data_IF_317445924572
#
_entry.id   IF_317445924572
#
_cell.length_a   1.000
_cell.length_b   1.000
_cell.length_c   1.000
_cell.angle_alpha   90.00
_cell.angle_beta   90.00
_cell.angle_gamma   90.00
#
_symmetry.space_group_name_H-M   'P 1'
#
loop_
_entity.id
_entity.type
_entity.pdbx_description
1 polymer ?
#
# COMPACT_ATOMS: atom_id res chain seq x y z
N UNK A 1 40.41 3.98 2.03
CA UNK A 1 39.18 4.35 2.17
C UNK A 1 38.20 2.44 2.78
N UNK A 2 38.22 2.69 3.99
CA UNK A 2 37.26 1.44 4.62
C UNK A 2 36.06 1.31 3.61
N UNK A 3 36.34 -0.31 2.93
CA UNK A 3 34.70 -0.77 2.43
C UNK A 3 33.69 -0.13 3.23
N UNK A 4 32.74 0.25 2.54
CA UNK A 4 31.17 0.63 3.44
C UNK A 4 30.64 -0.89 3.32
N UNK A 5 30.11 -1.56 4.30
CA UNK A 5 29.30 -2.64 4.54
C UNK A 5 27.77 -2.43 3.21
N UNK A 6 27.57 -3.08 2.66
CA UNK A 6 26.79 -3.08 1.73
C UNK A 6 25.02 -3.10 2.72
N UNK A 7 25.52 -4.47 3.20
CA UNK A 7 24.23 -4.90 3.96
C UNK A 7 24.01 -3.82 5.18
N UNK A 8 24.61 -3.06 5.38
CA UNK A 8 24.06 -2.04 6.50
C UNK A 8 23.41 -0.74 5.87
N UNK A 9 24.26 -0.62 5.12
CA UNK A 9 23.52 0.59 3.86
C UNK A 9 22.33 0.37 3.45
N UNK A 10 22.09 -1.42 3.32
CA UNK A 10 20.98 -1.47 2.53
C UNK A 10 19.67 -0.99 3.75
N UNK A 11 20.35 -2.13 4.97
CA UNK A 11 19.53 -1.95 6.54
C UNK A 11 19.06 -0.40 6.44
N UNK A 12 19.69 0.56 6.37
CA UNK A 12 19.78 1.79 6.93
C UNK A 12 18.44 2.43 6.05
N UNK A 13 18.82 1.89 4.77
CA UNK A 13 17.63 2.93 3.51
C UNK A 13 16.27 2.14 4.18
N UNK A 14 16.10 0.94 4.43
CA UNK A 14 14.55 0.00 4.71
C UNK A 14 14.28 0.40 6.23
N UNK A 15 15.07 1.04 7.06
CA UNK A 15 14.92 1.61 8.12
C UNK A 15 14.15 3.64 8.32
N UNK A 16 14.96 3.81 7.69
CA UNK A 16 14.47 5.41 7.38
C UNK A 16 12.93 5.34 6.35
N UNK A 17 13.00 4.25 5.04
CA UNK A 17 11.67 4.08 4.92
C UNK A 17 10.46 4.35 5.63
N UNK A 18 10.95 3.17 7.11
CA UNK A 18 9.54 2.97 7.78
C UNK A 18 9.81 4.53 9.33
N UNK A 19 10.31 4.98 9.09
CA UNK A 19 10.80 6.28 9.96
C UNK A 19 9.94 7.10 9.14
N UNK A 20 10.35 7.24 8.18
CA UNK A 20 9.51 8.34 6.99
C UNK A 20 8.01 7.83 6.83
N UNK A 21 7.64 6.83 7.32
CA UNK A 21 6.37 6.28 6.92
C UNK A 21 5.65 6.84 8.16
N UNK A 22 6.26 6.42 9.28
CA UNK A 22 5.28 6.74 10.70
C UNK A 22 5.25 8.05 10.69
N UNK A 23 6.60 8.88 10.00
CA UNK A 23 6.34 10.90 10.17
C UNK A 23 5.40 11.02 9.50
N UNK A 24 4.81 10.47 8.33
CA UNK A 24 3.81 10.42 7.16
C UNK A 24 2.59 10.15 7.94
N UNK A 25 2.82 9.39 9.01
CA UNK A 25 1.28 8.96 9.46
C UNK A 25 0.75 10.16 10.30
N UNK A 26 1.70 10.20 10.92
CA UNK A 26 1.20 11.47 12.41
C UNK A 26 1.31 12.82 11.61
N UNK A 27 1.84 13.16 10.66
CA UNK A 27 1.88 14.21 10.12
C UNK A 27 1.08 14.86 9.02
N UNK A 28 0.39 13.85 8.25
CA UNK A 28 0.14 13.87 6.83
C UNK A 28 -1.79 14.20 7.85
N UNK A 29 -2.35 14.85 7.01
CA UNK A 29 -3.91 14.95 6.95
C UNK A 29 -4.24 14.31 5.40
N UNK A 30 -4.46 12.91 5.86
CA UNK A 30 -4.95 12.29 4.71
C UNK A 30 -6.07 12.39 4.38
N UNK A 31 -6.71 13.30 2.93
CA UNK A 31 -7.95 13.28 2.33
C UNK A 31 -8.61 12.19 2.18
N UNK A 32 -9.94 12.34 3.00
CA UNK A 32 -10.65 11.31 2.99
C UNK A 32 -11.40 11.34 1.52
N UNK A 33 -11.71 10.26 1.32
CA UNK A 33 -12.99 10.46 -0.02
C UNK A 33 -14.81 10.45 0.69
N UNK A 34 -15.27 10.69 -0.51
CA UNK A 34 -16.85 10.62 0.23
C UNK A 34 -17.07 9.57 0.69
N UNK A 35 -16.90 8.72 0.16
CA UNK A 35 -17.21 7.14 0.95
C UNK A 35 -17.04 6.97 2.55
N UNK A 36 -15.73 7.75 3.32
CA UNK A 36 -15.24 7.89 4.72
C UNK A 36 -15.68 9.14 4.91
N UNK A 37 -16.40 10.07 4.29
CA UNK A 37 -16.41 11.49 4.71
C UNK A 37 -17.88 11.38 5.51
N UNK A 38 -18.49 12.05 6.76
CA UNK A 38 -19.96 12.25 6.40
C UNK A 38 -20.65 13.27 5.63
N UNK A 39 -20.16 14.07 5.10
CA UNK A 39 -20.06 15.20 4.41
C UNK A 39 -21.28 14.84 2.98
N UNK A 40 -21.93 15.20 2.75
CA UNK A 40 -22.40 15.11 1.44
C UNK A 40 -21.38 16.33 0.15
N UNK A 41 -21.68 15.83 -1.33
CA UNK A 41 -20.41 16.42 -2.65
C UNK A 41 -21.29 16.49 -3.22
N UNK A 42 -20.74 17.11 -3.99
CA UNK A 42 -20.98 17.84 -5.45
C UNK A 42 -20.27 17.80 -6.50
N UNK A 43 -19.64 16.85 -7.34
CA UNK A 43 -18.69 16.90 -8.35
C UNK A 43 -19.38 17.58 -9.43
N UNK A 44 -18.76 18.35 -9.93
CA UNK A 44 -18.99 19.13 -11.28
C UNK A 44 -18.10 19.38 -12.54
N UNK A 45 -18.26 19.09 -13.48
CA UNK A 45 -17.01 19.04 -14.37
C UNK A 45 -17.31 19.60 -15.10
N UNK A 46 -16.58 21.09 -15.74
CA UNK A 46 -16.32 21.61 -16.81
C UNK A 46 -16.06 20.91 -18.36
N UNK A 47 -16.66 22.33 -18.55
CA UNK A 47 -16.06 22.02 -20.65
C UNK A 47 -14.84 22.65 -20.86
N UNK A 48 -14.49 23.77 -20.02
CA UNK A 48 -13.18 24.80 -20.59
C UNK A 48 -12.90 24.57 -19.10
N UNK A 49 -11.31 24.82 -19.01
CA UNK A 49 -10.75 25.02 -17.75
C UNK A 49 -11.48 25.98 -17.04
N UNK A 50 -11.50 26.16 -15.58
CA UNK A 50 -11.98 27.44 -14.67
C UNK A 50 -10.59 27.01 -13.72
N UNK A 51 -10.43 28.71 -13.04
CA UNK A 51 -10.01 28.68 -12.26
C UNK A 51 -10.38 28.19 -10.70
N UNK A 52 -9.24 27.84 -10.35
CA UNK A 52 -9.92 27.32 -9.05
C UNK A 52 -10.09 27.87 -7.70
N UNK A 53 -9.38 29.06 -8.00
CA UNK A 53 -9.99 30.39 -6.32
C UNK A 53 -10.42 30.73 -7.03
N UNK A 54 -11.16 31.41 -8.12
CA UNK A 54 -12.59 32.00 -8.14
C UNK A 54 -13.41 31.37 -8.05
N UNK A 55 -14.00 29.79 -8.39
CA UNK A 55 -14.71 29.10 -8.22
C UNK A 55 -15.14 28.91 -6.74
N UNK A 56 -13.75 28.37 -5.99
CA UNK A 56 -13.76 28.34 -4.32
C UNK A 56 -14.17 28.97 -3.84
N UNK A 57 -13.79 30.82 -4.15
CA UNK A 57 -14.37 31.97 -3.69
C UNK A 57 -16.35 32.41 -3.58
N UNK A 58 -16.35 31.79 -5.18
CA UNK A 58 -17.74 32.40 -5.40
C UNK A 58 -18.61 30.82 -4.96
N UNK A 59 -18.06 29.72 -4.39
CA UNK A 59 -19.01 28.98 -4.01
C UNK A 59 -18.74 28.89 -2.46
N UNK A 60 -18.08 29.10 -1.89
CA UNK A 60 -18.10 29.77 -0.66
C UNK A 60 -19.09 30.87 -0.01
N UNK A 61 -19.26 31.75 -0.97
CA UNK A 61 -19.90 33.07 -0.63
C UNK A 61 -21.64 32.80 -1.23
N UNK A 62 -21.93 30.98 -1.67
CA UNK A 62 -22.96 31.14 -2.04
C UNK A 62 -23.74 29.81 -1.35
N UNK A 63 -22.82 29.18 -1.14
CA UNK A 63 -23.16 27.76 -0.35
C UNK A 63 -21.58 27.22 0.69
N UNK A 64 -21.57 28.15 1.76
CA UNK A 64 -20.27 27.31 2.64
C UNK A 64 -19.93 26.12 2.85
N UNK A 65 -18.80 25.44 2.05
CA UNK A 65 -18.34 24.52 2.08
C UNK A 65 -17.06 24.09 2.78
N UNK A 66 -17.22 22.92 3.60
CA UNK A 66 -16.42 22.58 4.51
C UNK A 66 -15.11 21.82 3.95
N UNK A 67 -15.33 21.79 2.84
CA UNK A 67 -13.60 21.34 1.99
C UNK A 67 -13.66 21.51 0.39
N UNK A 68 -12.98 21.69 -0.19
CA UNK A 68 -13.01 22.43 -1.57
C UNK A 68 -11.75 21.24 -2.60
N UNK A 69 -12.57 20.29 -3.36
CA UNK A 69 -10.82 19.87 -4.01
C UNK A 69 -11.03 20.08 -5.42
N UNK A 70 -10.48 19.54 -6.33
CA UNK A 70 -10.00 18.98 -7.43
C UNK A 70 -9.57 18.67 -7.91
N UNK A 71 -9.66 17.75 -9.43
CA UNK A 71 -8.79 17.08 -10.17
C UNK A 71 -8.44 17.75 -11.15
N UNK A 72 -7.08 18.35 -11.58
CA UNK A 72 -6.84 19.19 -12.35
C UNK A 72 -7.54 20.59 -12.55
N UNK A 73 -8.09 20.82 -13.72
CA UNK A 73 -8.79 22.25 -13.94
C UNK A 73 -10.09 22.69 -14.58
N UNK A 74 -10.87 21.06 -14.12
CA UNK A 74 -12.08 21.13 -14.75
C UNK A 74 -12.58 19.94 -14.19
N UNK A 75 -12.52 19.41 -13.22
CA UNK A 75 -13.15 18.70 -12.40
C UNK A 75 -13.01 18.87 -10.83
N UNK A 76 -13.99 19.12 -10.21
CA UNK A 76 -14.37 20.13 -8.78
C UNK A 76 -15.07 19.11 -7.95
N UNK A 77 -15.04 19.11 -6.49
CA UNK A 77 -15.95 18.52 -5.66
C UNK A 77 -15.92 19.77 -4.41
N UNK A 78 -17.61 19.58 -4.06
CA UNK A 78 -17.64 20.70 -3.31
C UNK A 78 -18.12 19.77 -2.01
N UNK A 79 -17.98 19.71 -0.70
CA UNK A 79 -18.22 19.18 0.33
C UNK A 79 -18.73 19.96 1.16
N UNK A 80 -20.71 19.45 1.70
CA UNK A 80 -21.13 20.38 2.89
C UNK A 80 -21.90 19.44 3.43
N UNK A 81 -22.03 20.16 4.63
CA UNK A 81 -22.72 19.72 5.52
C UNK A 81 -24.34 19.88 5.64
N UNK A 82 -25.36 19.35 5.98
CA UNK A 82 -26.50 20.02 6.38
C UNK A 82 -27.27 20.76 5.07
N UNK A 83 -26.62 20.55 3.76
CA UNK A 83 -26.96 21.41 2.62
C UNK A 83 -28.74 20.63 2.36
N UNK A 84 -29.55 21.23 2.14
CA UNK A 84 -30.94 20.73 1.66
C UNK A 84 -30.31 20.73 -0.10
N UNK A 85 -31.23 19.16 -0.99
CA UNK A 85 -30.54 19.40 -1.97
C UNK A 85 -31.04 20.41 -3.32
N UNK A 86 -32.17 21.25 -2.58
CA UNK A 86 -32.70 22.69 -3.82
C UNK A 86 -31.62 23.44 -3.51
N UNK A 87 -30.77 23.51 -2.18
CA UNK A 87 -29.94 24.95 -2.45
C UNK A 87 -28.42 24.39 -3.18
N UNK A 88 -28.76 22.89 -3.34
CA UNK A 88 -26.74 22.76 -3.90
C UNK A 88 -27.42 22.48 -5.40
N UNK A 89 -29.06 22.58 -6.02
CA UNK A 89 -29.36 22.74 -7.35
C UNK A 89 -29.41 23.94 -7.59
N UNK A 90 -29.51 25.39 -6.75
CA UNK A 90 -29.46 26.70 -7.28
C UNK A 90 -27.96 27.27 -7.48
N UNK A 91 -27.26 26.19 -6.01
CA UNK A 91 -25.73 26.71 -6.42
C UNK A 91 -25.16 26.08 -8.13
N UNK A 92 -25.60 24.93 -8.42
CA UNK A 92 -24.61 24.28 -9.66
C UNK A 92 -25.58 25.37 -10.83
N UNK A 93 -26.68 25.41 -10.72
CA UNK A 93 -27.27 26.88 -11.80
C UNK A 93 -26.54 27.71 -11.83
N UNK A 94 -26.22 28.62 -10.55
CA UNK A 94 -25.66 29.94 -10.05
C UNK A 94 -23.93 29.54 -11.17
N UNK A 95 -23.13 28.16 -10.83
CA UNK A 95 -22.05 28.17 -10.77
C UNK A 95 -22.22 27.71 -12.40
N UNK A 96 -22.93 26.90 -12.96
CA UNK A 96 -23.34 27.08 -14.47
C UNK A 96 -23.71 28.77 -15.27
N UNK A 97 -23.96 29.23 -14.58
CA UNK A 97 -24.55 31.12 -15.27
C UNK A 97 -22.89 31.59 -15.33
N UNK A 98 -22.31 31.23 -14.20
CA UNK A 98 -21.23 32.17 -14.07
C UNK A 98 -20.18 31.78 -14.69
N UNK A 99 -19.80 30.88 -14.66
CA UNK A 99 -18.58 29.65 -14.92
C UNK A 99 -18.75 29.01 -16.70
N UNK A 100 -19.90 28.98 -17.38
CA UNK A 100 -19.44 28.19 -18.39
C UNK A 100 -20.69 26.91 -18.42
N UNK A 101 -20.32 26.08 -19.76
CA UNK A 101 -21.27 24.84 -19.42
C UNK A 101 -20.62 23.67 -18.49
N UNK A 102 -21.49 23.22 -18.08
CA UNK A 102 -20.83 22.10 -17.22
C UNK A 102 -21.72 20.62 -17.68
N UNK A 103 -20.50 19.48 -17.75
CA UNK A 103 -20.85 18.53 -18.79
C UNK A 103 -21.04 17.29 -18.05
N UNK A 104 -20.76 17.62 -16.55
CA UNK A 104 -21.11 16.44 -16.10
C UNK A 104 -21.45 17.29 -14.65
N UNK A 105 -22.42 16.40 -14.14
CA UNK A 105 -23.05 17.32 -12.30
C UNK A 105 -23.06 15.25 -11.83
N UNK A 106 -22.41 14.90 -10.84
CA UNK A 106 -22.80 13.74 -9.95
C UNK A 106 -22.68 14.31 -8.56
N UNK A 107 -24.03 14.23 -7.56
CA UNK A 107 -24.28 14.37 -6.31
C UNK A 107 -23.92 12.71 -5.85
N UNK A 108 -23.43 12.89 -4.55
CA UNK A 108 -22.61 11.82 -3.47
C UNK A 108 -23.39 12.33 -2.02
N UNK A 109 -24.17 11.44 -2.01
CA UNK A 109 -25.07 11.45 -0.73
C UNK A 109 -24.06 10.79 0.34
N UNK A 110 -23.70 11.30 1.64
CA UNK A 110 -22.83 10.52 2.70
C UNK A 110 -23.93 9.21 2.76
N UNK A 111 -23.23 8.34 2.89
CA UNK A 111 -23.54 7.23 3.99
C UNK A 111 -23.67 7.91 5.66
N UNK A 112 -24.91 7.76 6.68
CA UNK A 112 -25.28 7.97 7.35
C UNK A 112 -24.53 7.46 8.72
N UNK A 113 -23.51 8.24 9.20
CA UNK A 113 -22.46 8.30 9.83
C UNK A 113 -22.06 7.02 10.62
N UNK A 114 -23.41 6.53 11.49
CA UNK A 114 -23.45 5.46 11.97
C UNK A 114 -23.01 3.92 11.25
N UNK A 115 -23.07 4.07 9.34
CA UNK A 115 -22.95 3.38 8.68
C UNK A 115 -20.81 3.44 8.13
N UNK A 116 -20.61 4.46 9.08
CA UNK A 116 -19.16 4.92 8.21
C UNK A 116 -18.43 4.76 9.73
N UNK A 117 -18.59 4.61 10.93
CA UNK A 117 -18.11 3.65 11.97
C UNK A 117 -18.01 2.67 12.09
N UNK A 118 -19.00 1.67 11.38
CA UNK A 118 -18.98 0.26 11.08
C UNK A 118 -18.29 -0.28 9.77
N UNK A 119 -17.99 1.14 9.00
CA UNK A 119 -17.08 0.60 7.43
C UNK A 119 -16.07 0.55 8.40
N UNK A 120 -15.29 1.28 9.43
CA UNK A 120 -14.13 1.59 9.64
C UNK A 120 -13.67 0.50 10.44
N UNK A 121 -14.39 -0.15 11.45
CA UNK A 121 -14.13 -0.83 12.25
C UNK A 121 -14.42 -2.34 11.65
N UNK A 122 -15.28 -2.71 10.60
CA UNK A 122 -15.11 -4.07 9.81
C UNK A 122 -13.68 -4.05 8.94
N UNK A 123 -13.18 -2.54 8.07
CA UNK A 123 -11.94 -2.96 7.70
C UNK A 123 -10.90 -2.86 8.59
N UNK A 124 -10.86 -2.83 9.57
CA UNK A 124 -9.69 -2.87 11.07
C UNK A 124 -9.63 -4.57 11.28
N UNK A 125 -11.15 -4.53 11.28
CA UNK A 125 -11.17 -6.05 11.72
C UNK A 125 -10.78 -7.00 10.96
N UNK A 126 -10.97 -6.94 9.34
CA UNK A 126 -10.36 -7.77 8.25
C UNK A 126 -9.29 -7.71 7.95
N UNK A 127 -8.60 -6.14 8.47
CA UNK A 127 -6.81 -6.43 8.32
C UNK A 127 -6.13 -7.33 9.43
N UNK A 128 -7.33 -7.30 10.86
CA UNK A 128 -6.33 -8.27 12.08
C UNK A 128 -6.78 -9.67 11.50
N UNK A 129 -7.86 -10.12 11.04
CA UNK A 129 -8.31 -11.10 10.58
C UNK A 129 -7.50 -11.70 9.57
N UNK A 130 -7.10 -11.33 8.19
CA UNK A 130 -6.26 -11.19 7.25
C UNK A 130 -4.48 -11.67 8.00
N UNK A 131 -4.16 -10.69 8.72
CA UNK A 131 -2.89 -11.08 9.18
C UNK A 131 -2.50 -12.25 9.92
N UNK A 132 -3.75 -12.69 10.98
CA UNK A 132 -4.07 -13.57 11.76
C UNK A 132 -3.79 -14.88 10.78
N UNK A 133 -4.79 -15.20 9.79
CA UNK A 133 -4.99 -16.03 8.51
C UNK A 133 -3.54 -16.48 7.89
N UNK A 134 -3.19 -14.99 7.48
CA UNK A 134 -1.23 -15.40 7.02
C UNK A 134 -0.66 -16.33 8.29
N UNK A 135 -0.18 -15.57 9.65
CA UNK A 135 0.14 -16.26 10.56
C UNK A 135 0.45 -17.96 10.40
N UNK A 136 -1.14 -18.15 11.15
CA UNK A 136 -2.05 -19.27 10.89
C UNK A 136 -1.63 -20.03 9.48
N UNK A 137 -1.79 -19.61 8.38
CA UNK A 137 -1.47 -20.63 7.28
C UNK A 137 0.36 -21.02 6.97
N UNK A 138 1.34 -19.84 7.43
CA UNK A 138 2.68 -19.91 7.46
C UNK A 138 2.92 -20.98 8.71
N UNK A 139 2.47 -20.86 9.67
CA UNK A 139 2.47 -22.23 10.71
C UNK A 139 2.23 -23.39 10.15
N UNK A 140 1.04 -23.60 9.87
CA UNK A 140 0.36 -24.61 9.21
C UNK A 140 1.45 -25.30 8.23
N UNK A 141 1.71 -24.69 7.09
CA UNK A 141 2.82 -24.83 5.80
C UNK A 141 4.03 -25.75 6.65
N UNK A 142 4.51 -24.89 7.44
CA UNK A 142 5.71 -25.58 7.78
C UNK A 142 5.90 -26.49 8.62
N UNK A 143 4.86 -27.12 9.65
CA UNK A 143 4.92 -27.53 10.74
C UNK A 143 4.97 -29.51 10.00
N UNK A 144 4.69 -29.77 9.07
CA UNK A 144 4.93 -30.79 8.40
C UNK A 144 6.06 -31.44 7.53
N UNK A 145 6.98 -30.50 7.45
CA UNK A 145 8.27 -30.37 6.42
C UNK A 145 9.32 -30.38 7.56
N UNK A 146 10.09 -30.99 8.56
CA UNK A 146 10.98 -31.20 9.51
C UNK A 146 11.83 -30.26 9.42
N UNK A 147 11.28 -28.52 9.21
CA UNK A 147 12.31 -27.26 9.20
C UNK A 147 12.48 -27.14 10.53
N UNK A 148 13.50 -26.70 11.28
CA UNK A 148 13.43 -26.29 12.88
C UNK A 148 12.82 -25.28 12.91
N UNK A 149 12.22 -24.86 14.20
CA UNK A 149 11.67 -23.82 14.40
C UNK A 149 12.34 -22.49 14.75
N UNK A 150 13.58 -22.61 15.00
CA UNK A 150 14.22 -21.45 14.97
C UNK A 150 14.43 -20.78 13.26
N UNK A 151 15.20 -21.85 12.28
CA UNK A 151 15.07 -21.30 10.95
C UNK A 151 13.98 -20.55 10.39
N UNK A 152 12.38 -21.36 10.86
CA UNK A 152 10.89 -20.92 10.93
C UNK A 152 10.65 -19.73 11.06
N UNK A 153 11.35 -19.61 12.62
CA UNK A 153 10.79 -17.67 12.95
C UNK A 153 11.95 -17.18 12.55
N UNK A 154 13.20 -16.92 12.21
CA UNK A 154 13.93 -16.73 11.40
C UNK A 154 13.22 -15.64 10.30
N UNK A 155 13.04 -16.54 9.00
CA UNK A 155 12.06 -16.29 8.36
C UNK A 155 10.62 -15.50 8.20
N UNK A 156 9.75 -16.08 9.09
CA UNK A 156 8.70 -15.27 9.76
C UNK A 156 9.08 -13.72 10.13
N UNK A 157 9.78 -13.47 10.77
CA UNK A 157 10.52 -12.30 11.11
C UNK A 157 10.81 -11.29 10.10
N UNK A 158 11.76 -12.28 9.78
CA UNK A 158 11.84 -11.39 7.95
C UNK A 158 10.91 -10.96 7.36
N UNK A 159 10.17 -11.81 6.75
CA UNK A 159 8.48 -11.62 6.24
C UNK A 159 8.04 -10.74 6.53
N UNK A 160 7.86 -10.59 7.80
CA UNK A 160 6.88 -9.62 8.65
C UNK A 160 7.50 -8.21 8.67
N UNK A 161 9.07 -8.47 8.39
CA UNK A 161 9.51 -7.09 8.44
C UNK A 161 9.60 -6.41 7.24
N UNK A 162 9.55 -7.42 5.98
CA UNK A 162 9.16 -7.04 4.50
C UNK A 162 7.79 -6.72 4.39
N UNK A 163 6.82 -6.99 5.09
CA UNK A 163 5.12 -6.96 5.07
C UNK A 163 5.41 -5.35 5.69
N UNK A 164 5.61 -5.43 6.75
CA UNK A 164 6.33 -3.85 7.01
C UNK A 164 6.57 -2.28 6.28
N UNK A 165 7.64 -2.99 5.81
CA UNK A 165 8.55 -1.76 4.73
C UNK A 165 7.44 -2.19 3.13
N UNK A 166 6.85 -3.15 3.18
CA UNK A 166 6.16 -2.53 2.01
C UNK A 166 5.12 -1.79 1.95
N UNK A 167 4.12 -1.98 3.34
CA UNK A 167 2.99 -1.05 3.80
C UNK A 167 3.96 0.15 3.97
N UNK A 168 4.77 0.65 4.91
CA UNK A 168 5.57 1.96 4.70
C UNK A 168 5.33 2.53 3.74
N UNK A 169 5.68 1.83 2.44
CA UNK A 169 5.98 2.31 0.92
C UNK A 169 4.47 2.83 0.72
N UNK A 170 3.77 2.22 0.70
CA UNK A 170 2.46 2.03 0.01
C UNK A 170 1.64 3.58 0.69
N UNK A 171 1.67 3.62 2.34
CA UNK A 171 1.78 4.99 2.80
C UNK A 171 2.67 6.17 2.40
N UNK A 172 3.90 6.05 2.18
CA UNK A 172 4.74 7.23 1.40
C UNK A 172 3.86 7.40 -0.07
N UNK A 173 3.30 6.50 -0.94
CA UNK A 173 2.75 6.91 -2.10
C UNK A 173 1.75 7.49 -1.78
N UNK A 174 0.46 6.83 -0.83
CA UNK A 174 -0.44 7.56 -0.42
C UNK A 174 0.20 9.36 -0.30
N UNK A 175 0.73 9.62 0.33
CA UNK A 175 1.21 10.76 0.88
C UNK A 175 1.31 11.95 -0.20
N UNK A 176 1.90 11.16 -1.28
CA UNK A 176 2.35 11.46 -2.79
C UNK A 176 1.26 11.85 -3.44
N UNK A 177 0.25 11.01 -3.53
CA UNK A 177 -1.14 10.92 -4.30
C UNK A 177 -2.15 12.00 -3.85
N UNK A 178 -1.87 12.16 -2.52
CA UNK A 178 -3.14 12.89 -1.94
C UNK A 178 -2.76 14.25 -2.00
N UNK A 179 -1.53 14.65 -2.68
CA UNK A 179 -0.94 15.87 -2.90
C UNK A 179 -1.49 16.02 -4.20
N UNK A 180 -1.35 15.02 -5.32
CA UNK A 180 -1.88 15.12 -6.07
C UNK A 180 -3.30 15.18 -6.12
N UNK A 181 -3.86 15.66 -5.01
CA UNK A 181 -5.55 15.37 -4.79
C UNK A 181 -6.39 13.69 -5.39
N UNK A 182 -5.56 13.01 -4.91
CA UNK A 182 -6.41 11.83 -4.96
C UNK A 182 -6.52 11.62 -3.46
N UNK A 183 -8.01 11.19 -3.52
CA UNK A 183 -8.45 11.07 -2.02
C UNK A 183 -8.89 9.52 -1.91
N UNK A 184 -8.88 8.74 -0.36
CA UNK A 184 -8.85 7.24 -0.21
C UNK A 184 -10.47 7.21 -0.23
N UNK A 185 -10.58 6.82 -1.35
CA UNK A 185 -11.89 6.44 -1.48
C UNK A 185 -12.04 4.70 -1.47
N UNK A 186 -13.27 4.33 -1.57
CA UNK A 186 -13.48 2.52 -1.06
C UNK A 186 -12.81 1.90 -2.38
N UNK A 187 -12.05 2.73 -3.62
CA UNK A 187 -11.84 1.90 -4.97
C UNK A 187 -10.16 1.60 -4.53
N UNK A 188 -9.49 3.04 -3.67
CA UNK A 188 -8.52 3.36 -3.17
C UNK A 188 -7.75 1.88 -2.40
N UNK A 189 -8.75 2.01 -1.46
CA UNK A 189 -8.60 0.98 -0.39
C UNK A 189 -8.78 -0.44 -0.99
N UNK A 190 -9.21 -0.86 -1.73
CA UNK A 190 -9.67 -2.30 -2.70
C UNK A 190 -8.25 -2.43 -3.42
N UNK A 191 -7.65 -0.70 -3.80
CA UNK A 191 -6.27 -1.46 -4.61
C UNK A 191 -5.01 -1.82 -3.51
N UNK A 192 -5.41 -1.12 -2.44
CA UNK A 192 -4.22 -1.29 -1.34
C UNK A 192 -4.64 -3.12 -0.54
N UNK A 193 -5.92 -3.37 -0.32
CA UNK A 193 -5.78 -5.11 0.01
C UNK A 193 -5.59 -5.65 -1.09
N UNK A 194 -5.87 -5.53 -2.16
CA UNK A 194 -5.24 -6.45 -3.44
C UNK A 194 -3.74 -6.10 -3.36
N UNK A 195 -3.37 -5.24 -3.10
CA UNK A 195 -1.85 -4.66 -3.22
C UNK A 195 -1.26 -6.07 -2.15
N UNK A 196 -1.95 -5.88 -1.17
CA UNK A 196 -1.44 -6.39 -0.11
C UNK A 196 -1.52 -8.43 -0.47
N UNK A 197 -2.57 -8.79 -1.06
CA UNK A 197 -2.77 -9.95 -1.58
C UNK A 197 -1.83 -10.37 -2.46
N UNK A 198 -1.49 -9.88 -3.41
CA UNK A 198 -0.32 -9.86 -4.08
C UNK A 198 0.65 -9.90 -3.38
N UNK A 199 1.40 -9.34 -2.64
CA UNK A 199 2.56 -9.57 -1.83
C UNK A 199 2.47 -10.91 -1.42
N UNK A 200 1.67 -11.22 -0.67
CA UNK A 200 1.48 -12.17 0.14
C UNK A 200 1.22 -13.32 -0.67
N UNK A 201 0.70 -13.84 -1.96
CA UNK A 201 0.75 -14.32 -2.97
C UNK A 201 2.61 -14.72 -3.56
N UNK A 202 3.08 -13.70 -3.71
CA UNK A 202 4.78 -13.98 -3.67
C UNK A 202 5.31 -14.49 -2.72
N UNK A 203 5.16 -14.04 -1.65
CA UNK A 203 5.71 -14.85 -0.64
C UNK A 203 5.31 -16.25 -0.18
N UNK A 204 3.93 -16.87 -0.81
CA UNK A 204 3.74 -18.09 -0.31
C UNK A 204 4.24 -18.86 -2.08
N UNK A 205 4.78 -18.06 -2.95
CA UNK A 205 5.24 -18.79 -4.05
C UNK A 205 7.05 -19.00 -3.54
N UNK A 206 7.38 -17.95 -2.97
CA UNK A 206 9.22 -18.01 -2.38
C UNK A 206 9.04 -19.14 -1.03
N UNK A 207 7.63 -19.09 -0.60
CA UNK A 207 7.78 -20.23 0.59
C UNK A 207 8.09 -21.27 -0.03
N UNK A 208 6.86 -21.83 -0.84
CA UNK A 208 6.64 -23.33 -1.47
C UNK A 208 7.66 -23.84 -2.22
N UNK A 209 8.41 -23.43 -2.73
CA UNK A 209 9.65 -23.23 -3.42
C UNK A 209 10.70 -23.69 -2.42
N UNK A 210 10.96 -22.57 -1.37
CA UNK A 210 11.97 -22.80 -0.35
C UNK A 210 11.78 -24.11 0.24
N UNK A 211 10.68 -24.54 0.54
CA UNK A 211 10.11 -25.59 1.47
C UNK A 211 10.57 -27.36 -0.17
N UNK A 212 10.27 -27.32 -1.02
CA UNK A 212 10.81 -27.77 -2.05
C UNK A 212 12.11 -28.12 -1.92
N UNK A 213 13.01 -27.25 -1.96
CA UNK A 213 14.36 -27.54 -1.58
C UNK A 213 15.12 -28.25 -0.85
N UNK A 214 14.26 -27.27 0.40
CA UNK A 214 14.75 -27.73 1.66
C UNK A 214 14.94 -30.05 1.97
N UNK A 215 13.69 -30.05 1.25
CA UNK A 215 13.42 -31.45 0.87
C UNK A 215 14.15 -32.44 0.18
N UNK A 216 15.04 -31.67 -0.27
CA UNK A 216 15.77 -32.35 -1.48
C UNK A 216 17.65 -31.89 -1.20
N UNK A 217 18.07 -31.18 -0.58
CA UNK A 217 18.84 -30.66 -0.35
C UNK A 217 18.67 -30.71 0.92
N UNK A 218 19.81 -30.72 1.47
CA UNK A 218 20.58 -30.83 3.30
C UNK A 218 21.60 -29.06 3.53
N UNK A 219 21.41 -27.95 3.01
CA UNK A 219 21.57 -26.72 3.20
C UNK A 219 22.56 -27.08 4.67
N UNK A 220 22.97 -25.72 4.72
CA UNK A 220 23.84 -25.37 6.02
C UNK A 220 23.36 -24.42 6.49
N UNK A 221 22.44 -24.00 6.05
CA UNK A 221 21.55 -22.73 6.46
C UNK A 221 20.11 -22.18 5.87
N UNK A 222 19.48 -21.68 6.41
CA UNK A 222 18.13 -20.83 5.60
C UNK A 222 18.57 -19.64 4.54
N UNK A 223 19.13 -19.05 5.09
CA UNK A 223 19.84 -17.88 4.11
C UNK A 223 20.49 -18.31 2.75
N UNK A 224 21.58 -19.36 3.10
CA UNK A 224 22.27 -19.64 1.81
C UNK A 224 21.41 -19.80 0.82
N UNK A 225 20.21 -20.97 0.93
CA UNK A 225 19.70 -21.60 0.15
C UNK A 225 18.35 -20.48 -0.33
N UNK A 226 17.84 -19.64 0.70
CA UNK A 226 16.97 -18.28 -0.01
C UNK A 226 17.64 -17.74 -0.71
N UNK A 227 19.20 -17.11 -0.81
CA UNK A 227 19.63 -16.40 -1.85
C UNK A 227 19.82 -17.27 -3.17
N UNK A 228 19.83 -18.83 -3.25
CA UNK A 228 20.19 -19.42 -4.05
C UNK A 228 18.69 -19.52 -4.92
N UNK A 229 17.58 -19.72 -4.27
CA UNK A 229 16.45 -19.88 -4.57
C UNK A 229 16.50 -18.83 -5.18
N UNK A 230 16.31 -17.31 -4.88
CA UNK A 230 16.05 -15.86 -5.79
C UNK A 230 17.59 -15.62 -6.78
N UNK A 231 18.64 -16.18 -6.39
CA UNK A 231 19.74 -16.13 -7.92
C UNK A 231 19.02 -17.19 -8.90
N UNK A 232 18.56 -17.88 -8.97
CA UNK A 232 18.11 -18.98 -9.89
C UNK A 232 16.81 -18.43 -10.94
N UNK A 233 15.94 -18.21 -9.27
CA UNK A 233 14.54 -17.79 -10.01
C UNK A 233 14.05 -16.19 -10.23
N UNK A 234 15.00 -15.47 -9.93
CA UNK A 234 14.50 -13.89 -9.90
C UNK A 234 14.46 -13.89 -11.71
N UNK A 235 14.58 -14.51 -12.78
CA UNK A 235 14.43 -14.17 -13.71
C UNK A 235 12.70 -14.94 -14.03
N UNK A 236 12.54 -15.68 -13.20
CA UNK A 236 11.21 -16.22 -13.35
C UNK A 236 10.20 -15.34 -12.28
N UNK A 237 10.13 -14.82 -11.50
CA UNK A 237 10.05 -14.22 -10.91
C UNK A 237 9.37 -12.30 -11.28
N UNK A 238 10.95 -11.85 -12.12
CA UNK A 238 10.43 -11.03 -12.32
C UNK A 238 9.55 -10.78 -13.66
N UNK A 239 9.49 -12.18 -14.62
CA UNK A 239 8.85 -12.42 -15.32
C UNK A 239 7.34 -12.67 -15.37
N UNK A 240 6.95 -13.12 -14.02
CA UNK A 240 5.72 -13.05 -13.43
C UNK A 240 5.30 -11.65 -13.27
N UNK A 241 5.36 -10.71 -12.50
CA UNK A 241 5.22 -9.63 -12.04
C UNK A 241 5.31 -9.03 -13.36
N UNK A 242 6.00 -8.60 -14.33
CA UNK A 242 5.91 -8.39 -15.59
C UNK A 242 4.68 -8.13 -16.36
N UNK A 243 4.18 -9.85 -16.60
CA UNK A 243 3.13 -10.29 -17.15
C UNK A 243 1.39 -10.08 -16.13
N UNK A 244 1.67 -10.08 -14.90
CA UNK A 244 0.92 -9.50 -13.70
C UNK A 244 0.82 -8.12 -14.38
N UNK A 245 1.86 -7.45 -14.52
CA UNK A 245 1.70 -6.05 -14.83
C UNK A 245 1.08 -5.65 -16.21
N UNK A 246 1.52 -6.23 -17.30
CA UNK A 246 0.73 -6.27 -18.28
C UNK A 246 -0.93 -6.22 -18.38
N UNK A 247 -1.02 -7.42 -17.27
CA UNK A 247 -2.92 -7.51 -17.15
C UNK A 247 -3.60 -6.28 -16.80
N UNK A 248 -2.61 -5.82 -15.58
CA UNK A 248 -3.47 -4.50 -15.24
C UNK A 248 -2.83 -3.05 -16.21
N UNK A 249 -1.92 -3.29 -16.67
CA UNK A 249 -1.61 -2.09 -18.02
C UNK A 249 -2.77 -2.24 -19.07
N UNK A 250 -3.79 -3.26 -19.42
CA UNK A 250 -4.82 -3.73 -20.05
C UNK A 250 -6.05 -2.46 -19.89
N UNK A 251 -5.67 -2.17 -18.74
CA UNK A 251 -7.43 -1.60 -17.86
C UNK A 251 -6.71 -0.14 -17.83
N UNK A 252 -6.05 0.69 -18.16
CA UNK A 252 -5.71 2.02 -17.98
C UNK A 252 -6.55 2.38 -19.33
N UNK A 253 -7.79 2.00 -19.48
CA UNK A 253 -8.63 2.95 -20.00
C UNK A 253 -10.14 3.13 -19.45
N UNK A 254 -9.55 2.83 -17.67
CA UNK A 254 -11.10 3.30 -16.90
C UNK A 254 -10.65 4.66 -16.28
N UNK A 255 -11.98 5.09 -15.67
CA UNK A 255 -12.15 6.27 -15.35
C UNK A 255 -11.13 6.62 -13.88
N UNK A 256 -10.78 8.09 -14.16
CA UNK A 256 -9.81 8.44 -13.04
C UNK A 256 -10.15 7.62 -12.28
N UNK A 257 -11.05 7.66 -11.13
CA UNK A 257 -10.67 6.80 -9.91
C UNK A 257 -10.16 5.26 -9.42
N UNK A 258 -10.46 4.82 -10.98
CA UNK A 258 -10.39 3.33 -10.93
C UNK A 258 -8.40 3.48 -11.65
N UNK A 259 -7.92 3.91 -12.37
CA UNK A 259 -6.59 4.47 -12.32
C UNK A 259 -5.96 4.45 -11.62
N UNK A 260 -6.19 5.27 -10.32
CA UNK A 260 -5.58 5.38 -9.06
C UNK A 260 -5.16 3.53 -8.32
N UNK A 261 -6.62 2.68 -8.58
CA UNK A 261 -6.52 1.45 -7.92
C UNK A 261 -5.52 0.96 -8.75
N UNK A 262 -5.30 1.33 -10.02
CA UNK A 262 -4.78 0.41 -11.01
C UNK A 262 -3.25 0.66 -10.45
N UNK A 263 -3.01 1.87 -10.72
CA UNK A 263 -1.72 2.58 -10.61
C UNK A 263 -0.98 1.21 -9.49
N UNK A 264 -2.06 1.71 -7.88
CA UNK A 264 -1.74 0.87 -6.54
C UNK A 264 -1.20 -0.51 -6.99
N UNK A 265 -2.17 -0.75 -8.08
CA UNK A 265 -1.76 -2.48 -7.78
C UNK A 265 -0.64 -2.99 -8.86
N UNK A 266 -0.52 -1.69 -9.81
CA UNK A 266 0.98 -2.41 -10.87
C UNK A 266 2.32 -2.13 -9.76
N UNK A 267 2.26 -0.66 -9.15
CA UNK A 267 3.21 -0.48 -8.44
C UNK A 267 3.68 -1.53 -6.75
N UNK A 268 2.27 -2.12 -6.49
CA UNK A 268 2.66 -3.47 -5.57
C UNK A 268 3.17 -4.57 -6.28
N UNK A 269 3.12 -4.82 -7.23
CA UNK A 269 3.47 -6.27 -8.17
C UNK A 269 5.06 -5.67 -7.63
N UNK A 270 5.07 -4.50 -8.41
CA UNK A 270 6.81 -4.14 -8.21
C UNK A 270 7.26 -3.95 -6.93
N UNK A 271 7.17 -3.42 -5.82
CA UNK A 271 7.29 -3.31 -4.29
C UNK A 271 7.16 -4.78 -3.60
N UNK A 272 6.29 -5.80 -4.34
CA UNK A 272 6.45 -7.55 -3.77
C UNK A 272 7.78 -7.92 -4.31
N UNK A 273 8.36 -7.86 -5.28
CA UNK A 273 9.49 -8.68 -5.74
C UNK A 273 10.55 -7.57 -5.30
N UNK A 274 10.76 -6.08 -4.96
CA UNK A 274 11.62 -5.86 -4.29
C UNK A 274 11.49 -6.30 -3.01
N UNK A 275 10.47 -6.32 -1.68
CA UNK A 275 10.37 -6.59 -1.02
C UNK A 275 10.66 -8.13 -0.60
N UNK A 276 10.77 -9.24 -1.69
CA UNK A 276 11.52 -10.52 -1.60
C UNK A 276 12.83 -10.01 -1.92
N UNK A 277 13.68 -9.63 -2.55
CA UNK A 277 14.86 -9.68 -3.41
C UNK A 277 15.58 -9.26 -2.56
N UNK A 278 14.99 -8.21 -1.87
CA UNK A 278 16.31 -7.04 -1.10
C UNK A 278 16.01 -7.24 0.39
N UNK A 279 14.75 -6.41 1.05
CA UNK A 279 14.40 -6.73 2.20
C UNK A 279 14.43 -8.16 3.18
N UNK A 280 13.32 -8.74 2.34
CA UNK A 280 14.06 -10.33 3.43
C UNK A 280 14.93 -10.88 3.23
N UNK A 281 15.73 -10.82 2.16
CA UNK A 281 17.01 -11.49 1.72
C UNK A 281 18.38 -10.47 2.67
N UNK A 282 18.44 -9.36 2.88
CA UNK A 282 18.97 -8.51 3.86
C UNK A 282 19.02 -8.63 5.40
N UNK A 283 17.81 -9.05 5.74
CA UNK A 283 17.69 -9.05 6.68
C UNK A 283 17.88 -10.79 7.66
N UNK A 284 17.45 -11.81 6.66
CA UNK A 284 17.96 -13.07 6.74
C UNK A 284 19.30 -13.47 6.89
N UNK A 285 20.09 -12.75 6.11
CA UNK A 285 21.44 -12.13 5.74
C UNK A 285 22.12 -11.92 7.21
N UNK A 286 21.72 -10.87 8.14
CA UNK A 286 21.96 -10.24 9.15
C UNK A 286 21.22 -10.84 10.26
N UNK A 287 20.59 -11.91 10.52
CA UNK A 287 20.10 -12.56 11.38
C UNK A 287 21.04 -14.04 10.79
N UNK A 288 21.44 -14.12 10.46
CA UNK A 288 22.66 -15.42 9.73
C UNK A 288 24.14 -15.33 10.77
N UNK A 289 24.36 -13.60 10.18
CA UNK A 289 25.81 -13.18 10.60
C UNK A 289 25.71 -13.30 11.92
N UNK A 290 24.54 -12.76 13.01
CA UNK A 290 24.58 -12.52 14.35
C UNK A 290 24.84 -13.94 15.01
N UNK A 291 23.72 -14.89 14.56
CA UNK A 291 23.44 -16.22 14.55
C UNK A 291 25.35 -17.07 15.08
N UNK A 292 25.78 -16.84 13.55
CA UNK A 292 27.12 -17.29 13.15
C UNK A 292 28.36 -16.35 14.48
N UNK A 293 28.15 -15.13 14.49
CA UNK A 293 29.03 -14.75 15.64
C UNK A 293 28.34 -14.75 17.09
N UNK A 294 27.25 -14.88 17.50
CA UNK A 294 26.94 -15.56 18.48
C UNK A 294 27.61 -17.45 19.36
N UNK A 295 27.70 -18.03 18.00
CA UNK A 295 28.13 -19.43 17.96
C UNK A 295 29.54 -19.15 18.32
N UNK A 296 30.20 -18.78 17.63
CA UNK A 296 31.81 -18.26 17.53
C UNK A 296 32.14 -17.87 18.63
N UNK A 297 31.23 -16.87 19.65
CA UNK A 297 31.87 -16.55 21.06
C UNK A 297 31.77 -17.16 21.93
N UNK A 298 30.74 -18.14 21.74
CA UNK A 298 30.36 -19.34 23.13
C UNK A 298 31.46 -20.19 22.63
N UNK A 299 31.79 -21.14 21.46
CA UNK A 299 33.37 -21.68 21.44
C UNK A 299 34.11 -21.41 21.88
N UNK A 300 34.21 -19.59 22.02
CA UNK A 300 35.81 -19.26 22.55
C UNK A 300 35.19 -19.44 23.85
N UNK A 301 34.52 -18.99 24.71
CA UNK A 301 34.44 -18.82 25.87
C UNK A 301 34.36 -20.56 26.51
N UNK A 302 33.74 -21.57 26.23
CA UNK A 302 34.12 -22.82 26.29
C UNK A 302 35.27 -23.85 26.20
N UNK A 303 36.32 -22.98 25.78
CA UNK A 303 37.56 -23.47 25.89
C UNK A 303 38.14 -22.91 26.96
N UNK A 304 37.89 -22.16 27.75
CA UNK A 304 38.46 -21.56 28.87
C UNK A 304 38.35 -22.08 30.48
#
# INVERSE_FOLDING_TARGET
MKRINKTLVIIIVHLTVLIAAVFAVYNYDFKQGIDFDNSRAVQISFESEVNRTELADFVNTTLPYERFDNSGNRVFRVYYQNAEDEKVDDLIERIQERFGTITETVKYNSNPGNLFIFAQQRIEASVWIYLLGVVIFVLFTFRKKGFLIIDLLEYMLAQLAGFMWFAAILVLLTVVLNELGVAISYWYLSGLIAASAIAFLFMLIVITRLLSRQQTEKPNSLFEEYTLLLKEENNDFFKSGLLASTIFLGLVILPYPQLTTLFVVLLSVLLALVMQTTVVQSLLMSIHLLSTKIKLNKRIRGRW
#
